data_IF_636637605765
#
_entry.id   IF_636637605765
#
_cell.length_a   1.000
_cell.length_b   1.000
_cell.length_c   1.000
_cell.angle_alpha   90.00
_cell.angle_beta   90.00
_cell.angle_gamma   90.00
#
_symmetry.space_group_name_H-M   'P 1'
#
loop_
_entity.id
_entity.type
_entity.pdbx_description
1 polymer ?
#
# COMPACT_ATOMS: atom_id res chain seq x y z
N UNK A 1 -18.15 -2.70 5.68
CA UNK A 1 -18.42 -3.36 6.54
C UNK A 1 -18.11 -4.65 6.28
N UNK A 2 -18.03 -5.53 7.57
CA UNK A 2 -17.82 -7.09 7.35
C UNK A 2 -19.62 -7.43 7.02
N UNK A 3 -20.62 -7.01 7.58
CA UNK A 3 -22.12 -7.47 7.84
C UNK A 3 -22.17 -7.42 6.47
N UNK A 4 -22.28 -5.65 5.79
CA UNK A 4 -22.73 -5.44 4.22
C UNK A 4 -21.59 -6.42 3.29
N UNK A 5 -20.45 -6.45 3.27
CA UNK A 5 -19.99 -7.87 2.29
C UNK A 5 -20.57 -8.97 2.79
N UNK A 6 -21.07 -9.70 3.40
CA UNK A 6 -21.63 -10.85 3.88
C UNK A 6 -23.15 -10.85 3.18
N UNK A 7 -24.06 -9.49 3.39
CA UNK A 7 -24.80 -9.65 2.92
C UNK A 7 -25.01 -9.39 1.47
N UNK A 8 -23.95 -8.56 1.04
CA UNK A 8 -23.71 -8.32 -0.44
C UNK A 8 -23.33 -10.05 -1.43
N UNK A 9 -22.85 -10.59 -0.60
CA UNK A 9 -21.90 -11.87 -1.00
C UNK A 9 -23.42 -12.89 -1.38
N UNK A 10 -24.36 -12.90 -0.37
CA UNK A 10 -25.44 -13.60 -0.50
C UNK A 10 -26.09 -13.20 -1.41
N UNK A 11 -26.03 -11.95 -1.61
CA UNK A 11 -27.23 -11.15 -2.65
C UNK A 11 -26.41 -11.86 -3.85
N UNK A 12 -25.41 -11.81 -4.35
CA UNK A 12 -24.54 -11.94 -5.23
C UNK A 12 -25.23 -13.26 -5.97
N UNK A 13 -24.90 -14.35 -4.81
CA UNK A 13 -25.02 -15.45 -5.27
C UNK A 13 -26.13 -15.78 -5.11
N UNK A 14 -26.99 -15.48 -4.65
CA UNK A 14 -28.91 -15.53 -5.20
C UNK A 14 -29.57 -15.25 -6.81
N UNK A 15 -28.52 -14.35 -6.94
CA UNK A 15 -28.54 -13.64 -8.44
C UNK A 15 -27.80 -14.41 -9.09
N UNK A 16 -26.54 -15.19 -9.21
CA UNK A 16 -26.16 -15.83 -9.72
C UNK A 16 -26.41 -17.48 -10.06
N UNK A 17 -27.49 -18.06 -8.93
CA UNK A 17 -28.22 -19.03 -9.13
C UNK A 17 -29.12 -19.41 -9.62
N UNK A 18 -30.25 -18.19 -9.29
CA UNK A 18 -31.40 -18.76 -9.36
C UNK A 18 -31.85 -17.07 -10.83
N UNK A 19 -31.07 -16.56 -11.06
CA UNK A 19 -31.46 -15.53 -12.27
C UNK A 19 -30.22 -14.77 -12.80
N UNK A 20 -29.69 -16.27 -13.04
CA UNK A 20 -28.01 -16.10 -14.19
C UNK A 20 -28.10 -14.75 -15.23
N UNK A 21 -28.95 -14.87 -15.86
CA UNK A 21 -29.82 -14.04 -16.56
C UNK A 21 -29.52 -12.51 -16.88
N UNK A 22 -29.55 -12.37 -15.17
CA UNK A 22 -29.49 -10.54 -15.22
C UNK A 22 -27.78 -10.50 -15.09
N UNK A 23 -27.12 -11.22 -14.72
CA UNK A 23 -25.96 -11.07 -14.19
C UNK A 23 -25.45 -10.96 -16.14
N UNK A 24 -25.65 -12.11 -16.84
CA UNK A 24 -25.32 -12.21 -17.83
C UNK A 24 -25.53 -10.80 -18.99
N UNK A 25 -26.71 -10.38 -18.52
CA UNK A 25 -27.21 -9.06 -19.59
C UNK A 25 -26.81 -7.97 -18.65
N UNK A 26 -26.05 -8.16 -18.12
CA UNK A 26 -25.19 -6.86 -17.07
C UNK A 26 -26.50 -5.64 -16.41
N UNK A 27 -27.15 -6.38 -16.05
CA UNK A 27 -28.65 -5.52 -14.99
C UNK A 27 -27.89 -5.23 -13.58
N UNK A 28 -27.18 -6.17 -13.05
CA UNK A 28 -26.90 -5.64 -11.84
C UNK A 28 -25.43 -5.08 -11.57
N UNK A 29 -25.93 -3.74 -10.90
CA UNK A 29 -24.44 -3.16 -10.35
C UNK A 29 -24.52 -2.94 -8.85
N UNK A 30 -23.29 -2.55 -8.42
CA UNK A 30 -23.07 -1.98 -6.70
C UNK A 30 -22.41 -0.66 -6.45
N UNK A 31 -23.77 -0.09 -5.73
CA UNK A 31 -23.23 1.62 -5.67
C UNK A 31 -21.62 1.62 -4.87
N UNK A 32 -21.04 2.45 -5.33
CA UNK A 32 -20.21 3.37 -4.69
C UNK A 32 -19.97 4.22 -3.61
N UNK A 33 -20.26 4.08 -2.75
CA UNK A 33 -20.79 5.49 -1.40
C UNK A 33 -18.92 5.84 -1.16
N UNK A 34 -18.94 7.34 -0.68
CA UNK A 34 -17.66 7.46 -0.46
C UNK A 34 -17.20 7.11 0.99
N UNK A 35 -16.05 6.73 0.98
CA UNK A 35 -15.41 6.39 2.43
C UNK A 35 -15.34 7.43 3.38
N UNK A 36 -14.53 8.70 2.74
CA UNK A 36 -14.50 9.68 3.22
C UNK A 36 -15.37 10.80 2.69
N UNK A 37 -15.17 12.13 3.95
CA UNK A 37 -15.47 13.49 3.97
C UNK A 37 -14.69 14.30 4.33
N UNK A 38 -13.91 15.30 3.60
CA UNK A 38 -13.34 15.93 4.06
C UNK A 38 -13.44 17.53 3.84
N UNK A 39 -13.45 18.44 4.32
CA UNK A 39 -13.56 19.81 4.83
C UNK A 39 -12.86 20.19 5.55
N UNK A 40 -12.76 21.36 4.65
CA UNK A 40 -11.54 22.79 4.66
C UNK A 40 -12.33 23.67 4.56
N UNK A 41 -12.34 24.72 5.86
CA UNK A 41 -12.93 25.68 5.74
C UNK A 41 -14.83 25.56 5.46
N UNK A 42 -15.49 26.16 4.40
CA UNK A 42 -16.34 26.08 3.77
C UNK A 42 -16.32 25.08 2.62
N UNK A 43 -15.67 24.55 2.74
CA UNK A 43 -15.68 23.55 1.20
C UNK A 43 -15.77 22.47 1.84
N UNK A 44 -16.41 21.21 1.17
CA UNK A 44 -16.08 19.93 1.58
C UNK A 44 -16.42 18.68 0.19
N UNK A 45 -15.95 17.75 0.25
CA UNK A 45 -15.44 16.77 -1.03
C UNK A 45 -15.60 15.33 -0.77
N UNK A 46 -16.00 14.65 -1.02
CA UNK A 46 -16.34 13.49 -0.88
C UNK A 46 -15.38 12.27 -1.42
N UNK A 47 -14.26 11.22 -1.40
CA UNK A 47 -13.67 10.50 -1.46
C UNK A 47 -13.83 9.62 -1.21
N UNK A 48 -13.77 8.63 -2.27
CA UNK A 48 -13.89 7.28 -2.43
C UNK A 48 -13.59 5.92 -1.90
N UNK A 49 -12.06 6.46 -1.59
CA UNK A 49 -10.76 4.83 -1.17
C UNK A 49 -9.74 6.02 -0.29
N UNK A 50 -9.54 5.30 0.21
CA UNK A 50 -8.02 6.09 1.13
C UNK A 50 -6.86 6.20 -0.14
N UNK A 51 -7.05 6.03 -1.30
CA UNK A 51 -6.14 6.16 -2.64
C UNK A 51 -5.92 8.08 -2.97
N UNK A 52 -7.52 8.27 -3.49
CA UNK A 52 -7.87 9.49 -2.79
C UNK A 52 -7.61 10.40 -2.42
N UNK A 53 -7.92 9.86 -0.97
CA UNK A 53 -7.68 10.37 0.46
C UNK A 53 -6.00 11.01 0.49
N UNK A 54 -4.96 9.98 0.04
CA UNK A 54 -3.66 10.46 -0.27
C UNK A 54 -3.58 10.97 -1.20
N UNK A 55 -3.95 11.40 -2.57
CA UNK A 55 -3.64 12.33 -3.34
C UNK A 55 -4.35 13.32 -3.42
N UNK A 56 -5.26 13.56 -2.56
CA UNK A 56 -5.95 14.36 -1.73
C UNK A 56 -5.47 15.59 -1.15
N UNK A 57 -4.59 14.89 -0.20
CA UNK A 57 -3.22 15.45 0.90
C UNK A 57 -2.40 15.38 0.26
N UNK A 58 -1.94 14.71 -0.68
CA UNK A 58 -0.58 15.36 -1.41
C UNK A 58 -0.91 16.35 -1.66
N UNK A 59 -1.65 16.76 -2.69
CA UNK A 59 -2.17 18.12 -3.92
C UNK A 59 -2.01 19.04 -2.80
N UNK A 60 -2.56 19.09 -1.48
CA UNK A 60 -2.65 19.84 -0.81
C UNK A 60 -1.16 20.28 0.29
N UNK A 61 -0.84 19.29 0.24
CA UNK A 61 0.28 19.11 1.28
C UNK A 61 1.89 19.89 0.50
N UNK A 62 2.42 19.83 -1.13
CA UNK A 62 3.15 20.09 -2.04
C UNK A 62 3.20 21.66 -2.16
N UNK A 63 1.83 22.16 -1.55
CA UNK A 63 2.17 23.70 -1.08
C UNK A 63 3.08 24.34 -0.37
N UNK A 64 3.52 23.86 0.82
CA UNK A 64 3.89 24.11 2.22
C UNK A 64 5.13 23.52 2.27
N UNK A 65 5.17 22.50 1.67
CA UNK A 65 6.63 21.83 1.63
C UNK A 65 7.43 21.98 0.24
N UNK A 66 8.98 21.51 1.22
CA UNK A 66 10.15 21.63 -0.36
C UNK A 66 10.88 20.57 0.11
N UNK A 67 10.83 19.06 -0.75
CA UNK A 67 11.93 18.54 -0.41
C UNK A 67 12.92 18.26 -1.25
N UNK A 68 14.25 18.10 -0.86
CA UNK A 68 15.60 18.44 -1.41
C UNK A 68 15.53 16.51 -2.08
N UNK A 69 16.41 16.72 -3.51
CA UNK A 69 16.60 15.92 -4.24
C UNK A 69 18.15 15.93 -4.45
N UNK A 70 18.66 14.80 -4.35
CA UNK A 70 19.87 14.85 -4.52
C UNK A 70 20.56 14.58 -5.83
N UNK A 71 19.42 14.26 -7.00
CA UNK A 71 19.74 14.47 -8.59
C UNK A 71 19.79 15.67 -9.13
N UNK A 72 18.87 16.66 -8.11
CA UNK A 72 18.68 17.86 -8.85
C UNK A 72 19.37 18.52 -8.19
N UNK A 73 20.68 18.88 -6.94
CA UNK A 73 21.31 19.17 -6.15
C UNK A 73 20.04 20.20 -5.32
N UNK A 74 19.23 20.19 -5.22
CA UNK A 74 18.34 21.31 -4.72
C UNK A 74 16.99 21.19 -4.35
N UNK A 75 16.21 21.75 -3.22
CA UNK A 75 14.94 21.71 -3.24
C UNK A 75 13.49 22.03 -4.23
N UNK A 76 12.92 20.97 -4.24
CA UNK A 76 11.78 20.84 -5.25
C UNK A 76 9.70 21.11 -4.36
N UNK A 77 9.59 21.87 -4.80
CA UNK A 77 8.27 22.04 -4.47
C UNK A 77 7.17 22.47 -5.49
N UNK A 78 5.90 22.13 -4.95
CA UNK A 78 4.51 22.92 -6.05
C UNK A 78 4.52 21.28 -6.71
N UNK A 79 4.17 22.16 -7.86
CA UNK A 79 3.59 20.84 -9.35
C UNK A 79 4.96 19.99 -9.44
N UNK A 80 6.11 20.41 -9.03
CA UNK A 80 7.26 19.36 -9.49
C UNK A 80 7.56 18.48 -8.61
N UNK A 81 7.17 18.33 -7.07
CA UNK A 81 6.88 17.82 -6.24
C UNK A 81 5.90 16.42 -6.14
N UNK A 82 4.88 17.16 -6.59
CA UNK A 82 3.49 15.87 -7.19
C UNK A 82 3.52 14.66 -7.38
N UNK A 83 4.39 14.63 -8.42
CA UNK A 83 4.80 13.08 -9.30
C UNK A 83 5.69 12.80 -8.72
N UNK A 84 6.58 13.15 -8.05
CA UNK A 84 7.37 12.56 -6.97
C UNK A 84 7.04 11.75 -5.96
N UNK A 85 6.23 12.93 -4.95
CA UNK A 85 5.52 12.38 -3.89
C UNK A 85 4.20 11.58 -4.41
N UNK A 86 3.51 11.34 -5.42
CA UNK A 86 2.62 10.39 -6.01
C UNK A 86 3.30 8.79 -6.26
N UNK A 87 4.77 8.94 -6.68
CA UNK A 87 5.39 7.40 -7.00
C UNK A 87 6.21 6.84 -5.63
N UNK A 88 6.30 8.24 -4.64
CA UNK A 88 6.66 7.57 -3.05
C UNK A 88 5.28 7.25 -2.54
N UNK A 89 4.29 7.57 -2.19
CA UNK A 89 3.67 6.92 -2.03
C UNK A 89 2.64 5.36 -2.22
N UNK A 90 3.24 5.33 -3.94
CA UNK A 90 2.85 4.41 -4.78
C UNK A 90 3.76 3.18 -4.35
N UNK A 91 5.42 3.78 -4.23
CA UNK A 91 6.43 2.46 -3.26
C UNK A 91 5.84 2.24 -2.06
N UNK A 92 5.67 3.37 -1.39
CA UNK A 92 5.16 2.74 0.33
C UNK A 92 3.88 1.69 0.04
N UNK A 93 2.71 1.61 -0.63
CA UNK A 93 1.57 1.43 -0.57
C UNK A 93 2.06 -0.11 -1.38
N UNK A 94 2.50 -0.21 -2.38
CA UNK A 94 3.36 -1.58 -3.05
C UNK A 94 4.50 -2.60 -1.94
N UNK A 95 5.14 -1.85 -1.43
CA UNK A 95 5.93 -2.34 -0.40
C UNK A 95 5.06 -3.05 0.97
N UNK A 96 4.42 -2.10 1.07
CA UNK A 96 3.37 -3.18 2.62
C UNK A 96 2.25 -4.00 2.20
N UNK A 97 2.39 -3.97 0.70
CA UNK A 97 1.25 -4.89 0.29
C UNK A 97 2.14 -6.57 0.22
N UNK A 98 3.26 -6.26 -0.40
CA UNK A 98 4.37 -7.48 -0.44
C UNK A 98 4.81 -8.19 1.23
N UNK A 99 5.40 -6.73 1.91
CA UNK A 99 5.51 -7.54 3.58
C UNK A 99 4.87 -6.60 4.49
N UNK A 100 4.20 -7.26 5.41
CA UNK A 100 2.79 -6.47 6.08
C UNK A 100 4.29 -6.21 7.50
N UNK A 101 5.05 -6.68 8.17
CA UNK A 101 5.85 -6.82 8.96
C UNK A 101 7.15 -5.84 8.99
N UNK A 102 6.82 -4.50 9.27
CA UNK A 102 7.31 -2.80 9.76
C UNK A 102 9.32 -3.11 9.24
N UNK A 103 9.73 -4.31 10.35
CA UNK A 103 11.18 -4.60 10.16
C UNK A 103 11.69 -5.11 8.50
N UNK A 104 10.84 -6.33 8.22
CA UNK A 104 11.20 -6.69 7.03
C UNK A 104 11.00 -6.38 5.98
N UNK A 105 9.74 -4.66 5.93
CA UNK A 105 9.61 -3.88 4.88
C UNK A 105 10.82 -2.82 5.00
N UNK A 106 11.20 -2.64 6.32
CA UNK A 106 12.45 -1.48 6.35
C UNK A 106 13.82 -2.23 5.23
N UNK A 107 13.54 -3.54 6.17
CA UNK A 107 15.06 -4.39 5.16
C UNK A 107 14.69 -4.32 3.36
N UNK A 108 13.50 -4.53 3.36
CA UNK A 108 13.39 -5.26 1.90
C UNK A 108 13.40 -3.45 0.79
N UNK A 109 12.85 -2.78 1.72
CA UNK A 109 13.26 -1.19 0.83
C UNK A 109 14.65 -1.23 0.40
N UNK A 110 15.53 -1.83 1.94
CA UNK A 110 16.87 -1.05 1.20
C UNK A 110 17.39 -2.17 0.32
N UNK A 111 16.86 -3.04 0.13
CA UNK A 111 17.58 -3.99 -1.41
C UNK A 111 16.83 -3.58 -2.37
N UNK A 112 15.67 -3.39 -2.73
CA UNK A 112 15.08 -2.64 -3.85
C UNK A 112 15.49 -1.39 -3.86
N UNK A 113 16.22 -0.44 -3.18
CA UNK A 113 16.84 0.42 -3.89
C UNK A 113 18.14 0.47 -3.78
N UNK A 114 18.85 -0.89 -3.85
CA UNK A 114 19.89 -0.72 -4.14
C UNK A 114 20.27 -1.28 -5.54
N UNK A 115 20.87 -0.19 -6.55
CA UNK A 115 21.31 -0.24 -7.69
C UNK A 115 21.37 -1.73 -8.75
N UNK A 116 20.54 -2.03 -9.94
CA UNK A 116 21.23 -3.66 -10.57
C UNK A 116 20.78 -4.62 -9.90
N UNK A 117 20.18 -4.97 -8.69
CA UNK A 117 20.03 -6.41 -7.80
C UNK A 117 19.24 -6.38 -9.27
N UNK A 118 19.08 -7.61 -9.65
CA UNK A 118 18.32 -8.67 -10.42
C UNK A 118 18.71 -9.86 -10.69
N UNK A 119 18.58 -11.11 -11.57
CA UNK A 119 18.89 -12.24 -11.43
C UNK A 119 20.15 -12.05 -11.87
N UNK A 120 20.89 -11.66 -12.45
CA UNK A 120 22.01 -12.11 -13.29
C UNK A 120 23.34 -11.27 -11.85
N UNK A 121 22.96 -10.31 -11.37
CA UNK A 121 23.50 -10.47 -9.85
C UNK A 121 24.06 -10.96 -9.21
N UNK A 122 22.63 -11.61 -8.25
CA UNK A 122 22.62 -13.04 -7.96
C UNK A 122 23.90 -13.98 -8.47
N UNK A 123 23.98 -14.47 -9.46
CA UNK A 123 24.71 -14.99 -9.85
C UNK A 123 26.27 -14.93 -9.93
N UNK A 124 26.21 -13.12 -9.31
CA UNK A 124 28.45 -13.08 -9.20
C UNK A 124 28.20 -12.46 -7.92
N UNK A 125 28.37 -13.49 -7.15
CA UNK A 125 29.11 -13.12 -5.55
C UNK A 125 29.87 -12.18 -4.86
N UNK A 126 30.48 -11.70 -6.17
CA UNK A 126 31.25 -10.21 -6.13
C UNK A 126 31.14 -9.79 -5.91
N UNK A 127 30.01 -9.04 -7.43
CA UNK A 127 29.12 -8.02 -7.32
C UNK A 127 28.71 -7.70 -5.97
N UNK A 128 27.48 -9.46 -5.83
CA UNK A 128 26.19 -9.56 -5.06
C UNK A 128 27.35 -8.70 -3.03
N UNK A 129 28.04 -8.77 -3.36
CA UNK A 129 28.87 -8.73 -2.09
C UNK A 129 29.08 -7.18 -1.72
N UNK A 130 29.19 -6.72 -2.96
CA UNK A 130 29.49 -5.21 -3.08
C UNK A 130 28.05 -4.35 -2.49
N UNK A 131 27.20 -5.33 -2.84
CA UNK A 131 25.20 -4.73 -2.75
C UNK A 131 25.25 -5.08 -1.81
N UNK A 132 25.33 -5.88 -0.76
CA UNK A 132 25.43 -6.47 0.66
C UNK A 132 25.96 -5.27 1.05
N UNK A 133 27.38 -4.69 0.95
CA UNK A 133 28.01 -3.73 1.34
C UNK A 133 27.14 -2.45 2.15
N UNK A 134 26.98 -2.51 0.80
CA UNK A 134 26.18 -1.25 0.21
C UNK A 134 24.55 -0.70 0.92
N UNK A 135 23.86 -2.06 1.18
CA UNK A 135 22.56 -2.24 1.57
C UNK A 135 23.18 -2.17 3.50
N UNK A 136 24.22 -2.94 3.65
CA UNK A 136 24.71 -2.65 4.92
C UNK A 136 24.58 -1.20 5.37
N UNK A 137 25.61 -0.44 4.67
CA UNK A 137 25.58 0.99 4.93
C UNK A 137 24.05 1.38 5.42
N UNK A 138 23.30 1.48 4.21
CA UNK A 138 21.74 1.90 4.25
C UNK A 138 21.01 1.37 5.80
N UNK A 139 21.42 0.15 6.28
CA UNK A 139 20.18 -0.13 7.22
C UNK A 139 20.86 0.54 7.98
N UNK A 140 22.23 0.66 8.50
CA UNK A 140 22.78 1.24 9.66
C UNK A 140 22.44 2.54 9.73
N UNK A 141 21.82 2.90 8.68
CA UNK A 141 21.30 4.80 9.16
C UNK A 141 19.60 4.57 9.56
N UNK A 142 19.15 3.88 9.03
CA UNK A 142 17.52 3.38 9.30
C UNK A 142 17.54 2.58 10.43
N UNK A 143 18.52 1.71 11.20
CA UNK A 143 18.51 1.18 12.51
C UNK A 143 19.92 1.30 13.20
N UNK A 144 19.85 2.82 13.61
CA UNK A 144 21.47 2.98 14.29
C UNK A 144 21.97 2.13 15.36
N UNK A 145 20.68 1.47 16.35
CA UNK A 145 20.70 0.88 17.38
C UNK A 145 21.24 -0.85 17.27
N UNK A 146 20.95 -1.25 16.12
CA UNK A 146 21.09 -2.53 15.63
C UNK A 146 21.67 -3.07 14.52
N UNK A 147 22.60 -4.16 14.64
CA UNK A 147 23.42 -4.36 13.74
C UNK A 147 22.58 -5.46 12.63
N UNK A 148 22.24 -5.45 11.75
CA UNK A 148 21.77 -6.28 10.45
C UNK A 148 23.24 -7.34 10.58
N UNK A 149 22.67 -8.70 10.47
CA UNK A 149 23.43 -9.92 10.10
C UNK A 149 23.40 -10.42 8.04
N UNK A 150 24.37 -10.56 7.76
CA UNK A 150 24.11 -10.89 6.27
C UNK A 150 24.75 -12.02 5.95
N UNK A 151 23.91 -13.01 5.71
CA UNK A 151 24.71 -14.33 5.00
C UNK A 151 24.28 -14.20 3.39
N UNK A 152 25.35 -14.51 2.65
CA UNK A 152 25.43 -14.82 1.23
C UNK A 152 25.19 -16.62 0.56
N UNK A 153 24.65 -17.34 0.98
CA UNK A 153 24.47 -18.95 0.80
C UNK A 153 24.25 -18.90 -0.98
N UNK A 154 24.75 -20.36 -1.09
CA UNK A 154 24.46 -20.44 -2.48
C UNK A 154 22.84 -21.30 -2.30
N UNK A 155 22.47 -20.69 -4.13
CA UNK A 155 21.11 -21.69 -4.21
C UNK A 155 21.72 -22.31 -5.87
N UNK A 156 21.71 -23.84 -5.42
CA UNK A 156 21.91 -24.75 -6.05
C UNK A 156 20.68 -24.89 -7.16
N UNK A 157 19.81 -24.83 -7.08
CA UNK A 157 18.40 -24.99 -7.73
C UNK A 157 18.38 -24.32 -8.64
N UNK A 158 19.11 -22.53 -8.79
CA UNK A 158 19.19 -21.53 -9.84
C UNK A 158 20.51 -21.46 -10.45
N UNK A 159 21.65 -21.78 -9.76
CA UNK A 159 22.87 -21.71 -10.16
C UNK A 159 22.96 -20.13 -9.72
N UNK A 160 22.81 -20.04 -8.75
CA UNK A 160 22.80 -18.15 -8.16
C UNK A 160 23.43 -18.42 -6.78
N UNK A 161 23.22 -17.04 -6.01
CA UNK A 161 23.44 -16.81 -4.74
C UNK A 161 22.17 -16.12 -4.17
N UNK A 162 22.04 -16.77 -2.76
CA UNK A 162 20.98 -15.62 -2.20
C UNK A 162 21.36 -15.26 -0.49
N UNK A 163 20.54 -13.98 -0.28
CA UNK A 163 20.74 -13.06 0.81
C UNK A 163 19.97 -13.00 1.72
N UNK A 164 20.38 -14.00 2.85
CA UNK A 164 19.09 -13.69 4.25
C UNK A 164 19.94 -12.48 5.29
N UNK A 165 19.31 -11.31 5.18
CA UNK A 165 19.26 -10.21 6.24
C UNK A 165 18.68 -10.81 7.67
N UNK A 166 19.23 -10.71 8.37
CA UNK A 166 18.77 -10.51 10.11
C UNK A 166 18.65 -9.40 10.50
N UNK A 167 17.81 -8.76 11.22
CA UNK A 167 17.51 -7.91 12.57
C UNK A 167 17.01 -8.38 13.30
N UNK A 168 17.82 -8.02 14.67
CA UNK A 168 17.31 -8.29 16.23
C UNK A 168 16.74 -7.11 16.53
N UNK A 169 15.70 -6.93 16.79
CA UNK A 169 15.14 -6.00 17.30
C UNK A 169 14.55 -5.92 18.37
N UNK A 170 14.32 -5.55 19.21
CA UNK A 170 12.76 -5.48 20.71
C UNK A 170 12.61 -7.11 20.97
N UNK A 171 13.84 -7.73 20.92
CA UNK A 171 13.79 -9.02 21.30
C UNK A 171 13.44 -9.78 20.57
N UNK A 172 12.66 -10.05 19.70
CA UNK A 172 12.45 -10.69 17.90
C UNK A 172 13.30 -10.24 17.04
N UNK A 173 13.76 -11.45 16.57
CA UNK A 173 14.26 -11.92 15.14
C UNK A 173 13.93 -11.60 13.97
N UNK A 174 14.02 -10.68 13.23
CA UNK A 174 13.18 -10.50 11.89
C UNK A 174 14.28 -11.52 10.37
N UNK A 175 14.26 -11.80 9.63
CA UNK A 175 14.82 -12.43 8.46
C UNK A 175 13.88 -12.11 7.22
N UNK A 176 15.00 -11.52 6.28
CA UNK A 176 14.20 -11.40 4.89
C UNK A 176 15.03 -12.17 3.99
N UNK A 177 15.07 -13.05 2.80
CA UNK A 177 15.54 -13.82 2.32
C UNK A 177 15.34 -13.75 0.76
N UNK A 178 16.36 -12.83 0.50
CA UNK A 178 16.43 -12.63 -1.18
C UNK A 178 16.96 -13.24 -1.95
N UNK A 179 16.06 -13.95 -2.60
CA UNK A 179 16.01 -15.36 -3.76
C UNK A 179 16.02 -14.77 -4.91
N UNK A 180 16.21 -15.74 -5.76
CA UNK A 180 16.09 -15.63 -7.18
C UNK A 180 14.76 -15.36 -7.84
N UNK A 181 13.62 -16.00 -6.97
CA UNK A 181 12.27 -15.62 -6.91
C UNK A 181 11.57 -14.34 -6.59
N UNK A 182 12.07 -13.81 -5.52
CA UNK A 182 11.99 -12.40 -4.95
C UNK A 182 12.08 -11.63 -6.38
N UNK A 183 13.54 -11.16 -6.32
CA UNK A 183 13.79 -10.23 -7.44
C UNK A 183 13.65 -10.31 -8.86
N UNK A 184 13.72 -11.81 -9.46
CA UNK A 184 12.58 -11.65 -10.33
C UNK A 184 11.14 -11.21 -10.91
N UNK A 185 10.50 -11.29 -9.31
CA UNK A 185 8.96 -10.96 -9.22
C UNK A 185 8.40 -9.90 -9.94
N UNK A 186 7.77 -9.74 -10.29
CA UNK A 186 6.74 -8.51 -10.84
C UNK A 186 6.42 -7.29 -10.03
N UNK A 187 6.53 -7.55 -9.29
CA UNK A 187 6.51 -6.50 -7.92
C UNK A 187 7.64 -5.89 -7.23
N UNK A 188 9.02 -6.74 -7.10
CA UNK A 188 10.13 -6.22 -7.01
C UNK A 188 10.27 -5.58 -8.19
N UNK A 189 9.88 -5.95 -9.35
CA UNK A 189 11.15 -4.74 -10.07
C UNK A 189 10.14 -3.83 -10.67
N UNK A 190 8.81 -3.81 -10.21
CA UNK A 190 7.48 -2.37 -10.13
C UNK A 190 8.36 -1.78 -8.78
N UNK A 191 8.54 -2.22 -7.91
CA UNK A 191 9.17 -1.85 -6.87
C UNK A 191 11.01 -0.79 -7.37
N UNK A 192 11.23 -1.50 -7.49
CA UNK A 192 12.85 -0.75 -8.01
C UNK A 192 12.98 0.00 -9.26
N UNK A 193 11.57 0.59 -9.97
CA UNK A 193 11.20 1.71 -10.99
C UNK A 193 10.54 2.74 -10.16
N UNK A 194 10.02 2.96 -8.62
CA UNK A 194 9.67 3.81 -7.78
C UNK A 194 10.94 4.00 -6.75
N UNK A 195 11.88 3.59 -6.64
CA UNK A 195 12.81 3.80 -5.25
C UNK A 195 13.07 4.70 -5.26
N UNK A 196 13.39 5.65 -3.94
CA UNK A 196 14.30 6.45 -3.68
C UNK A 196 15.08 7.46 -4.75
N UNK A 197 15.85 6.18 -4.89
CA UNK A 197 16.98 6.54 -5.93
C UNK A 197 16.98 6.97 -7.26
N UNK A 198 15.50 6.32 -7.78
CA UNK A 198 15.69 6.30 -9.14
C UNK A 198 14.78 7.50 -9.38
N UNK A 199 13.86 8.08 -8.37
CA UNK A 199 13.01 9.25 -8.29
C UNK A 199 14.01 10.54 -7.67
N UNK A 200 15.68 10.46 -7.81
CA UNK A 200 16.34 11.12 -7.46
C UNK A 200 16.53 11.82 -5.94
N UNK A 201 15.71 11.35 -4.91
CA UNK A 201 15.69 11.83 -3.81
C UNK A 201 16.84 11.25 -3.53
N UNK A 202 18.35 10.11 -3.76
CA UNK A 202 18.98 9.87 -3.41
C UNK A 202 18.64 8.64 -1.94
N UNK A 203 19.90 9.10 -1.20
CA UNK A 203 20.13 7.79 0.04
C UNK A 203 19.49 8.65 1.12
N UNK A 204 18.66 7.95 2.29
CA UNK A 204 18.96 8.58 3.42
C UNK A 204 20.00 9.01 4.18
N UNK A 205 19.98 10.02 5.04
CA UNK A 205 18.89 11.17 5.43
C UNK A 205 18.32 11.83 4.29
N UNK A 206 16.89 11.94 4.30
CA UNK A 206 16.05 12.53 3.05
C UNK A 206 15.74 14.36 4.00
N UNK A 207 16.00 15.24 3.30
CA UNK A 207 15.38 16.48 3.78
C UNK A 207 14.73 17.35 3.47
N UNK A 208 13.65 18.03 4.13
CA UNK A 208 12.17 18.25 3.91
C UNK A 208 12.37 19.50 4.43
N UNK A 209 11.97 20.50 3.50
CA UNK A 209 11.83 21.89 4.39
C UNK A 209 10.01 22.22 4.81
N UNK A 210 9.87 22.55 5.62
CA UNK A 210 8.40 22.49 5.80
C UNK A 210 8.04 24.37 6.80
N UNK A 211 7.36 25.03 6.35
CA UNK A 211 6.99 26.67 6.86
C UNK A 211 8.15 27.14 7.70
N UNK A 212 9.61 27.04 6.50
CA UNK A 212 11.15 27.47 7.04
C UNK A 212 12.16 26.89 7.62
N UNK A 213 11.42 25.69 8.50
CA UNK A 213 12.12 24.57 9.12
C UNK A 213 12.35 23.15 8.50
N UNK A 214 13.97 22.71 8.49
CA UNK A 214 14.78 21.76 8.01
C UNK A 214 14.46 20.77 9.18
N UNK A 215 13.91 19.54 8.33
CA UNK A 215 13.36 17.86 8.66
C UNK A 215 14.38 17.06 8.61
N UNK A 216 14.74 15.95 9.06
CA UNK A 216 15.64 15.24 8.69
C UNK A 216 14.55 13.87 8.65
N UNK A 217 14.62 12.75 7.71
CA UNK A 217 13.94 11.45 7.94
C UNK A 217 14.98 10.37 7.27
N UNK A 218 14.71 9.48 8.01
CA UNK A 218 15.55 8.26 7.98
C UNK A 218 14.90 7.12 7.18
N UNK A 219 13.42 6.89 6.48
CA UNK A 219 12.93 6.34 5.95
C UNK A 219 12.01 7.17 5.22
N UNK A 220 11.34 6.18 3.86
CA UNK A 220 10.75 7.10 2.88
C UNK A 220 8.93 6.84 3.43
N UNK A 221 8.88 6.15 4.40
CA UNK A 221 7.71 6.29 5.20
C UNK A 221 7.44 6.89 5.88
N UNK A 222 7.74 7.77 6.81
CA UNK A 222 8.13 8.80 7.80
C UNK A 222 7.77 9.63 7.07
N UNK A 223 8.61 9.84 6.15
CA UNK A 223 8.88 11.21 5.03
C UNK A 223 7.20 11.52 4.58
N UNK A 224 6.71 10.79 3.82
CA UNK A 224 5.64 10.32 3.01
C UNK A 224 4.38 10.45 4.23
N UNK A 225 4.55 9.96 5.46
CA UNK A 225 3.71 10.49 6.68
C UNK A 225 3.92 11.99 6.85
N UNK A 226 5.06 12.63 7.26
CA UNK A 226 5.29 13.73 7.80
C UNK A 226 4.39 14.99 6.81
N UNK A 227 4.97 14.36 5.24
CA UNK A 227 3.78 15.46 4.61
C UNK A 227 2.61 15.01 4.37
N UNK A 228 1.95 14.29 4.16
CA UNK A 228 0.81 13.82 4.16
C UNK A 228 0.02 14.62 5.50
N UNK A 229 0.31 14.27 6.75
CA UNK A 229 0.34 14.55 8.29
C UNK A 229 0.62 16.08 8.16
N UNK A 230 0.97 17.18 7.28
CA UNK A 230 1.23 18.71 6.99
C UNK A 230 -0.17 18.75 5.88
N UNK A 231 -0.36 17.85 4.93
CA UNK A 231 -1.68 18.20 4.33
C UNK A 231 -2.96 18.19 5.59
N UNK A 232 -3.31 17.04 6.14
CA UNK A 232 -4.05 17.15 7.16
C UNK A 232 -4.34 18.15 7.81
N UNK A 233 -3.37 19.12 8.18
CA UNK A 233 -3.70 20.64 8.81
C UNK A 233 -4.54 21.25 8.92
N UNK A 234 -5.81 21.52 9.27
CA UNK A 234 -6.78 22.24 9.00
C UNK A 234 -7.77 21.75 8.77
N UNK A 235 -7.91 20.46 8.12
CA UNK A 235 -8.90 19.62 7.65
C UNK A 235 -9.36 18.82 8.67
N UNK A 236 -10.91 18.79 8.49
CA UNK A 236 -11.49 17.97 9.15
C UNK A 236 -12.04 16.67 8.56
N UNK A 237 -11.46 15.38 8.64
CA UNK A 237 -11.96 14.25 7.86
C UNK A 237 -12.75 13.31 8.73
N UNK A 238 -13.50 12.94 8.17
CA UNK A 238 -14.76 11.98 8.70
C UNK A 238 -14.73 10.66 7.63
N UNK A 239 -14.47 10.02 8.28
CA UNK A 239 -14.76 8.22 7.65
C UNK A 239 -16.15 7.55 8.14
N UNK A 240 -16.69 7.39 6.81
CA UNK A 240 -18.12 6.60 7.13
C UNK A 240 -18.12 5.12 7.35
N UNK A 241 -18.53 4.30 8.34
CA UNK A 241 -18.42 3.19 8.36
C UNK A 241 -19.59 2.50 7.48
N UNK A 242 -20.75 3.42 7.29
CA UNK A 242 -22.17 2.89 7.12
C UNK A 242 -22.92 3.91 6.51
N UNK A 243 -23.82 3.51 5.86
CA UNK A 243 -24.55 4.25 4.97
C UNK A 243 -25.64 5.02 5.79
N UNK A 244 -25.99 4.62 7.10
CA UNK A 244 -26.67 5.11 8.21
C UNK A 244 -26.02 6.51 8.60
N UNK A 245 -24.66 6.77 8.56
CA UNK A 245 -23.59 7.37 8.78
C UNK A 245 -23.70 8.89 8.28
N UNK A 246 -24.87 8.67 6.81
CA UNK A 246 -24.78 9.54 5.69
C UNK A 246 -26.56 10.82 6.00
N UNK A 247 -26.37 11.97 6.29
CA UNK A 247 -28.18 12.65 6.00
C UNK A 247 -28.84 11.59 4.57
N UNK A 248 -29.96 11.73 4.53
CA UNK A 248 -30.43 11.65 2.98
C UNK A 248 -29.87 12.46 2.15
N UNK A 249 -29.98 14.08 2.00
CA UNK A 249 -29.27 14.95 1.46
C UNK A 249 -27.85 14.45 0.90
N UNK A 250 -26.95 14.29 1.93
CA UNK A 250 -25.57 13.56 1.23
C UNK A 250 -26.02 11.98 0.57
N UNK A 251 -26.78 11.13 1.17
CA UNK A 251 -26.77 9.55 0.16
C UNK A 251 -27.39 9.90 -0.84
N UNK A 252 -28.41 11.08 -1.11
CA UNK A 252 -28.41 11.56 -2.69
C UNK A 252 -27.48 11.87 -3.30
N UNK A 253 -27.10 13.06 -3.16
CA UNK A 253 -25.92 13.64 -3.39
C UNK A 253 -24.69 12.53 -4.43
N UNK A 254 -24.44 12.11 -3.23
CA UNK A 254 -23.07 10.93 -2.98
C UNK A 254 -22.71 9.55 -4.00
N UNK A 255 -24.30 9.10 -3.71
CA UNK A 255 -24.90 7.96 -3.62
C UNK A 255 -25.59 7.07 -5.28
N UNK A 256 -26.89 8.22 -4.78
CA UNK A 256 -27.63 7.80 -6.23
C UNK A 256 -28.23 8.64 -7.30
N UNK A 257 -27.64 9.62 -6.92
CA UNK A 257 -27.32 10.86 -8.05
C UNK A 257 -27.11 10.81 -9.48
N UNK A 258 -27.96 10.35 -10.44
CA UNK A 258 -27.59 10.17 -11.85
C UNK A 258 -26.19 10.35 -12.12
N UNK A 259 -26.32 11.82 -11.87
CA UNK A 259 -24.96 12.80 -12.79
C UNK A 259 -23.31 12.51 -11.96
N UNK A 260 -23.37 12.22 -10.61
CA UNK A 260 -22.39 12.11 -9.51
C UNK A 260 -22.27 10.34 -9.27
N UNK A 261 -23.06 9.92 -9.33
CA UNK A 261 -22.99 8.02 -8.62
C UNK A 261 -22.04 7.38 -9.42
N UNK A 262 -21.45 6.63 -9.03
CA UNK A 262 -20.19 5.43 -9.35
C UNK A 262 -21.05 4.02 -9.08
N UNK A 263 -21.18 3.29 -9.83
CA UNK A 263 -21.71 2.12 -9.92
C UNK A 263 -20.48 1.41 -10.42
N UNK A 264 -20.38 -0.05 -10.09
CA UNK A 264 -19.84 -1.00 -10.48
C UNK A 264 -20.77 -2.36 -11.09
N UNK A 265 -20.41 -2.49 -12.20
CA UNK A 265 -21.18 -3.08 -12.89
C UNK A 265 -20.88 -5.27 -12.35
N UNK A 266 -21.56 -5.79 -12.32
CA UNK A 266 -21.30 -7.66 -12.03
C UNK A 266 -21.23 -8.30 -13.22
N UNK A 267 -20.13 -8.81 -13.47
CA UNK A 267 -19.49 -9.77 -14.15
C UNK A 267 -19.76 -11.10 -13.77
N UNK A 268 -19.41 -12.43 -14.78
CA UNK A 268 -19.17 -13.37 -14.20
C UNK A 268 -18.10 -13.74 -13.55
N UNK A 269 -16.77 -13.50 -14.31
CA UNK A 269 -15.42 -13.50 -13.84
C UNK A 269 -15.55 -13.11 -12.18
N UNK A 270 -16.36 -11.93 -12.13
CA UNK A 270 -16.30 -11.33 -10.57
C UNK A 270 -16.63 -12.69 -9.34
N UNK A 271 -17.49 -13.60 -9.91
CA UNK A 271 -18.40 -14.71 -9.65
C UNK A 271 -17.79 -16.14 -8.99
N UNK A 272 -15.93 -16.46 -9.32
CA UNK A 272 -15.66 -17.39 -9.67
C UNK A 272 -15.17 -17.12 -8.13
N UNK A 273 -15.52 -18.70 -7.03
CA UNK A 273 -15.02 -18.81 -5.98
C UNK A 273 -16.06 -18.44 -4.79
N UNK A 274 -16.95 -17.56 -5.79
CA UNK A 274 -17.94 -16.88 -4.43
C UNK A 274 -18.69 -18.43 -4.00
N UNK A 275 -19.17 -19.54 -4.61
CA UNK A 275 -19.87 -20.35 -4.29
C UNK A 275 -19.26 -21.11 -3.30
N UNK A 276 -18.09 -20.99 -3.49
CA UNK A 276 -17.13 -21.67 -1.79
C UNK A 276 -17.34 -21.07 -0.46
N UNK A 277 -17.51 -19.40 -0.94
CA UNK A 277 -17.76 -18.99 0.25
C UNK A 277 -19.16 -19.17 0.62
N UNK A 278 -20.05 -18.98 0.11
CA UNK A 278 -21.18 -19.32 0.36
C UNK A 278 -21.91 -20.70 0.96
N UNK A 279 -20.96 -21.49 0.43
CA UNK A 279 -21.28 -23.11 0.99
C UNK A 279 -20.70 -23.29 2.25
N UNK A 280 -19.73 -22.54 2.50
CA UNK A 280 -19.04 -22.38 3.79
C UNK A 280 -20.05 -21.37 4.89
N UNK A 281 -20.35 -20.64 4.32
CA UNK A 281 -21.21 -19.79 5.31
C UNK A 281 -22.48 -20.37 5.75
N UNK A 282 -23.41 -20.97 4.40
CA UNK A 282 -24.38 -21.56 4.34
C UNK A 282 -24.90 -22.38 4.73
N UNK A 283 -24.00 -23.27 4.70
CA UNK A 283 -23.52 -25.02 5.72
C UNK A 283 -23.67 -25.45 6.37
N UNK A 284 -24.61 -26.13 6.62
CA UNK A 284 -24.75 -26.46 8.05
C UNK A 284 -23.79 -26.86 9.35
N UNK A 285 -22.88 -26.78 9.06
CA UNK A 285 -21.67 -27.29 9.45
C UNK A 285 -20.95 -25.89 10.21
N UNK A 286 -21.37 -25.75 11.65
CA UNK A 286 -20.72 -24.25 12.67
C UNK A 286 -19.09 -24.28 12.18
N UNK A 287 -18.20 -25.34 12.04
CA UNK A 287 -17.01 -25.10 12.42
C UNK A 287 -16.23 -24.81 11.43
N UNK A 288 -16.71 -24.96 10.03
CA UNK A 288 -16.25 -24.45 9.11
C UNK A 288 -16.33 -22.66 8.71
N UNK A 289 -17.87 -22.46 9.10
CA UNK A 289 -18.65 -21.10 8.93
C UNK A 289 -17.79 -20.50 10.36
N UNK A 290 -17.37 -20.78 11.55
CA UNK A 290 -16.75 -20.03 12.67
C UNK A 290 -15.26 -19.62 12.56
N UNK A 291 -14.52 -20.57 11.87
CA UNK A 291 -13.06 -20.84 10.95
C UNK A 291 -12.96 -19.63 10.41
N UNK A 292 -14.21 -19.57 9.01
CA UNK A 292 -13.55 -18.43 8.10
C UNK A 292 -14.01 -17.38 8.72
N UNK A 293 -15.12 -16.95 9.37
CA UNK A 293 -14.92 -15.74 10.61
C UNK A 293 -14.07 -15.48 11.20
N UNK A 294 -13.62 -16.29 11.66
CA UNK A 294 -12.36 -16.02 12.84
C UNK A 294 -10.83 -15.63 11.69
N UNK A 295 -10.75 -15.98 10.78
CA UNK A 295 -9.46 -16.48 10.13
C UNK A 295 -10.28 -14.94 9.19
N UNK A 296 -10.69 -14.21 8.85
CA UNK A 296 -11.30 -13.57 7.97
C UNK A 296 -11.63 -12.28 9.22
N UNK A 297 -11.67 -12.41 10.16
CA UNK A 297 -12.23 -11.05 11.07
C UNK A 297 -10.78 -10.44 11.83
N UNK A 298 -10.34 -11.26 11.12
CA UNK A 298 -8.46 -10.65 11.35
C UNK A 298 -7.93 -9.45 10.40
N UNK A 299 -8.46 -9.74 8.91
CA UNK A 299 -8.29 -9.28 7.75
C UNK A 299 -9.47 -8.30 8.17
N UNK A 300 -10.64 -8.14 8.43
CA UNK A 300 -11.25 -7.22 8.70
C UNK A 300 -10.93 -5.98 9.89
N UNK A 301 -10.18 -6.13 10.64
CA UNK A 301 -9.65 -5.43 11.48
C UNK A 301 -8.32 -3.94 10.96
N UNK A 302 -8.21 -4.52 9.73
CA UNK A 302 -7.75 -3.20 8.26
C UNK A 302 -8.26 -4.00 7.09
N UNK A 303 -9.38 -3.84 7.13
CA UNK A 303 -9.85 -3.23 5.63
C UNK A 303 -9.60 -1.87 5.11
N UNK A 304 -8.12 -1.57 5.49
CA UNK A 304 -7.33 -0.66 4.90
C UNK A 304 -6.44 -1.49 3.78
N UNK A 305 -6.76 -1.72 2.38
CA UNK A 305 -6.06 -1.53 0.98
C UNK A 305 -6.59 -1.03 0.15
#
# INVERSE_FOLDING_TARGET
>A
DVDGSHIRTLLLTFFFRQMPELIERGYIYIAQPPLFKVKKGKTERYLKDEGLLNEYLADLAVEDVELYLEGAQGYVTGRRLLPILKKMIAFETLLSRLNKKSHEAAMLRTFVDEPGLDRELLKNRTALQRSVENVKRSLAVVFPKVMPEFDVLDDEEHQSNKVVCRLHANGVTHELCVTHELVGSADFRELQKLTPSVVGLGRPPYKLKAKGQEHHYRATDELVKAILDMGKQGLSIQRYKGLGEMNPGQLWETTMNPEMRTLLRVTLEDLTGVDEIFTILMGDEVEPRRNFIQTHALEVRNLDV
#
